data_IF_458552145594
#
_entry.id   IF_458552145594
#
_cell.length_a   1.000
_cell.length_b   1.000
_cell.length_c   1.000
_cell.angle_alpha   90.00
_cell.angle_beta   90.00
_cell.angle_gamma   90.00
#
_symmetry.space_group_name_H-M   'P 1'
#
loop_
_entity.id
_entity.type
_entity.pdbx_description
1 polymer ?
#
# COMPACT_ATOMS: atom_id res chain seq x y z
N UNK A 1 -29.47 -5.07 -17.47
CA UNK A 1 -28.74 -3.88 -17.76
C UNK A 1 -27.60 -4.12 -16.54
N UNK A 2 -25.92 -4.47 -16.59
CA UNK A 2 -25.05 -3.88 -16.00
C UNK A 2 -24.59 -2.76 -15.85
N UNK A 3 -25.14 -2.35 -14.30
CA UNK A 3 -24.77 -0.96 -13.97
C UNK A 3 -23.16 -1.04 -14.18
N UNK A 4 -22.64 0.13 -15.10
CA UNK A 4 -21.17 0.47 -15.09
C UNK A 4 -20.94 1.33 -13.79
N UNK A 5 -20.52 0.81 -12.91
CA UNK A 5 -19.86 0.85 -11.34
C UNK A 5 -18.65 1.23 -11.96
N UNK A 6 -18.24 2.85 -11.59
CA UNK A 6 -17.19 3.54 -11.39
C UNK A 6 -16.52 2.81 -10.17
N UNK A 7 -15.15 2.25 -10.66
CA UNK A 7 -15.00 2.10 -9.80
C UNK A 7 -13.74 2.40 -8.69
N UNK A 8 -13.78 3.79 -9.25
CA UNK A 8 -13.11 5.10 -8.27
C UNK A 8 -13.90 5.68 -7.49
N UNK A 9 -15.19 5.60 -7.53
CA UNK A 9 -16.00 5.78 -6.54
C UNK A 9 -16.28 5.43 -5.46
N UNK A 10 -15.58 3.78 -5.36
CA UNK A 10 -15.94 2.75 -4.25
C UNK A 10 -15.28 3.16 -3.03
N UNK A 11 -15.57 3.05 -1.89
CA UNK A 11 -14.84 2.87 -0.89
C UNK A 11 -14.44 1.66 0.24
N UNK A 12 -13.38 1.17 0.23
CA UNK A 12 -12.37 0.30 0.49
C UNK A 12 -13.15 -0.33 1.77
N UNK A 13 -13.40 0.54 2.60
CA UNK A 13 -14.17 0.15 4.09
C UNK A 13 -15.67 -0.43 3.83
N UNK A 14 -16.41 0.02 2.84
CA UNK A 14 -17.76 -0.48 2.03
C UNK A 14 -17.92 -1.52 1.65
N UNK A 15 -16.98 -1.57 0.42
CA UNK A 15 -16.97 -2.43 -0.95
C UNK A 15 -16.39 -4.16 -0.71
N UNK A 16 -17.33 -4.65 -1.40
CA UNK A 16 -16.67 -6.41 -1.27
C UNK A 16 -16.87 -6.37 -2.81
N UNK A 17 -16.96 -5.57 -3.56
CA UNK A 17 -17.22 -6.10 -5.21
C UNK A 17 -15.65 -6.39 -5.96
N UNK A 18 -14.68 -6.08 -5.22
CA UNK A 18 -13.63 -6.44 -5.44
C UNK A 18 -12.32 -6.83 -4.60
N UNK A 19 -11.50 -7.49 -4.62
CA UNK A 19 -10.20 -7.52 -3.49
C UNK A 19 -8.88 -6.32 -3.60
N UNK A 20 -9.01 -5.75 -4.56
CA UNK A 20 -8.17 -4.79 -4.69
C UNK A 20 -9.20 -3.32 -5.46
N UNK A 21 -8.96 -2.20 -5.14
CA UNK A 21 -8.78 -0.72 -5.61
C UNK A 21 -7.73 -0.37 -5.85
N UNK A 22 -7.53 0.21 -6.98
CA UNK A 22 -5.81 0.68 -7.43
C UNK A 22 -6.28 1.72 -7.83
N UNK A 23 -4.90 3.00 -8.01
CA UNK A 23 -4.60 4.37 -7.91
C UNK A 23 -3.36 3.71 -8.93
N UNK A 24 -2.96 4.43 -10.09
CA UNK A 24 -1.89 4.07 -11.05
C UNK A 24 -1.23 5.59 -11.45
N UNK A 25 0.09 5.33 -11.36
CA UNK A 25 1.19 6.70 -11.15
C UNK A 25 0.84 7.21 -12.40
N UNK A 26 1.38 8.47 -13.59
CA UNK A 26 1.77 8.85 -14.13
C UNK A 26 2.24 8.07 -15.12
N UNK A 27 2.30 7.79 -16.35
CA UNK A 27 3.19 7.46 -17.35
C UNK A 27 4.53 7.54 -17.12
N UNK A 28 5.07 8.41 -17.31
CA UNK A 28 6.19 8.76 -16.92
C UNK A 28 7.01 8.29 -15.86
N UNK A 29 6.37 7.99 -14.32
CA UNK A 29 6.96 7.12 -13.70
C UNK A 29 6.72 5.69 -13.82
N UNK A 30 5.68 5.18 -14.07
CA UNK A 30 5.38 4.06 -14.57
C UNK A 30 6.74 3.34 -15.81
N UNK A 31 6.96 3.87 -16.45
CA UNK A 31 8.03 4.04 -17.29
C UNK A 31 9.68 3.65 -16.93
N UNK A 32 9.49 3.98 -15.36
CA UNK A 32 11.38 3.66 -15.12
C UNK A 32 11.41 2.59 -14.65
N UNK A 33 10.42 1.19 -14.59
CA UNK A 33 11.04 0.02 -14.38
C UNK A 33 10.17 -0.65 -14.20
N UNK A 34 10.63 -2.41 -13.79
CA UNK A 34 9.50 -2.82 -13.13
C UNK A 34 9.60 -2.94 -11.13
N UNK A 35 8.57 -3.20 -10.73
CA UNK A 35 8.10 -3.36 -9.27
C UNK A 35 9.26 -3.85 -8.52
N UNK A 36 9.45 -3.63 -7.70
CA UNK A 36 10.69 -4.50 -6.45
C UNK A 36 9.68 -4.85 -5.41
N UNK A 37 9.29 -4.43 -4.87
CA UNK A 37 8.00 -4.51 -3.92
C UNK A 37 7.13 -3.35 -3.66
N UNK A 38 6.87 -3.79 -2.59
CA UNK A 38 5.54 -2.64 -1.83
C UNK A 38 5.87 -2.31 -0.60
N UNK A 39 5.86 -1.05 -0.07
CA UNK A 39 5.42 -0.70 1.20
C UNK A 39 4.06 -0.89 1.90
N UNK A 40 4.13 -1.17 3.22
CA UNK A 40 2.55 -1.79 3.64
C UNK A 40 2.22 -0.80 4.48
N UNK A 41 0.65 -0.21 3.92
CA UNK A 41 0.53 0.73 5.09
C UNK A 41 -1.04 -0.23 6.29
N UNK A 42 -0.80 -0.93 7.19
CA UNK A 42 -1.99 -0.86 8.04
C UNK A 42 -2.98 0.07 8.40
N UNK A 43 -4.00 -0.02 8.62
CA UNK A 43 -4.97 0.91 8.70
C UNK A 43 -6.09 0.46 9.46
N UNK A 44 -7.03 0.69 10.55
CA UNK A 44 -8.53 0.46 10.69
C UNK A 44 -9.28 1.38 9.94
N UNK A 45 -10.14 0.09 9.28
CA UNK A 45 -11.52 0.35 8.62
C UNK A 45 -11.80 2.05 8.71
N UNK A 46 -12.19 2.26 9.98
CA UNK A 46 -13.05 3.50 10.02
C UNK A 46 -12.01 4.67 9.31
N UNK A 47 -11.06 4.25 9.25
CA UNK A 47 -9.77 5.52 8.58
C UNK A 47 -9.23 5.06 7.27
N UNK A 48 -9.90 3.97 7.06
CA UNK A 48 -9.33 3.60 5.19
C UNK A 48 -9.40 4.54 4.34
N UNK A 49 -11.05 4.89 4.98
CA UNK A 49 -11.49 5.42 3.10
C UNK A 49 -10.50 6.87 3.04
N UNK A 50 -10.26 7.49 3.73
CA UNK A 50 -10.09 8.98 3.93
C UNK A 50 -8.35 8.81 4.01
N UNK A 51 -7.54 7.64 4.00
CA UNK A 51 -6.39 7.49 4.45
C UNK A 51 -5.69 7.31 2.38
N UNK A 52 -7.07 6.60 2.43
CA UNK A 52 -6.89 5.61 0.48
C UNK A 52 -7.04 7.05 0.03
N UNK A 53 -7.70 7.90 0.33
CA UNK A 53 -8.42 9.20 -0.96
C UNK A 53 -6.84 9.67 -0.81
N UNK A 54 -5.98 9.93 0.60
CA UNK A 54 -5.01 11.08 0.22
C UNK A 54 -3.79 10.02 -0.63
N UNK A 55 -3.44 9.02 -0.68
CA UNK A 55 -2.60 7.96 -1.01
C UNK A 55 -2.86 8.02 -2.03
N UNK A 56 -4.07 7.75 -2.32
CA UNK A 56 -3.88 7.35 -4.02
C UNK A 56 -3.85 9.09 -4.86
N UNK A 57 -4.47 9.91 -4.57
CA UNK A 57 -4.04 11.07 -4.95
C UNK A 57 -2.79 11.41 -4.78
N UNK A 58 -1.94 11.11 -3.89
CA UNK A 58 -0.20 11.40 -4.00
C UNK A 58 0.85 10.76 -5.39
N UNK A 59 -0.40 9.15 -5.32
CA UNK A 59 0.19 8.49 -6.28
C UNK A 59 -0.42 8.99 -7.79
N UNK A 60 -1.39 9.33 -8.07
CA UNK A 60 -1.65 9.70 -9.08
C UNK A 60 -1.30 10.80 -9.47
N UNK A 61 -1.05 11.67 -9.24
CA UNK A 61 -0.25 13.03 -9.06
C UNK A 61 1.58 12.73 -9.73
N UNK A 62 1.71 11.64 -9.21
CA UNK A 62 3.19 11.11 -9.49
C UNK A 62 4.01 11.99 -7.85
N UNK A 63 3.80 12.29 -7.47
CA UNK A 63 4.51 13.12 -6.14
C UNK A 63 4.83 11.93 -4.98
N UNK A 64 4.35 11.00 -4.85
CA UNK A 64 4.81 9.73 -4.38
C UNK A 64 5.86 8.99 -5.14
N UNK A 65 6.25 9.53 -5.93
CA UNK A 65 7.51 8.57 -7.16
C UNK A 65 7.24 6.72 -7.09
N UNK A 66 5.64 6.86 -6.50
CA UNK A 66 5.15 5.26 -6.55
C UNK A 66 5.11 4.70 -7.61
N UNK A 67 5.03 3.51 -8.27
CA UNK A 67 4.56 3.14 -9.73
C UNK A 67 2.68 2.69 -9.50
N UNK A 68 2.67 3.23 -8.08
CA UNK A 68 1.26 2.77 -8.31
C UNK A 68 0.95 2.22 -6.75
N UNK A 69 -0.25 2.29 -6.09
CA UNK A 69 -0.89 1.34 -4.91
C UNK A 69 -2.05 0.89 -5.17
N UNK A 70 -2.32 -0.02 -4.01
CA UNK A 70 -3.57 -0.94 -4.40
C UNK A 70 -4.21 -0.33 -3.23
N UNK A 71 -5.24 -0.58 -2.34
CA UNK A 71 -5.90 -1.00 -1.10
C UNK A 71 -6.99 -2.31 -1.17
N UNK A 72 -6.83 -2.65 0.12
CA UNK A 72 -7.82 -4.29 0.32
C UNK A 72 -9.02 -3.48 0.55
N UNK A 73 -9.90 -3.88 0.15
CA UNK A 73 -11.86 -3.79 0.56
C UNK A 73 -12.39 -4.62 1.69
N UNK A 74 -13.29 -4.75 1.61
CA UNK A 74 -14.00 -5.91 2.63
C UNK A 74 -14.26 -6.95 2.31
N UNK A 75 -13.78 -7.38 0.95
CA UNK A 75 -13.30 -8.44 0.29
C UNK A 75 -12.48 -9.34 1.24
N UNK A 76 -13.43 -11.05 2.12
CA UNK A 76 -12.07 -11.15 2.94
C UNK A 76 -10.94 -11.83 1.63
N UNK A 77 -10.00 -11.35 2.89
CA UNK A 77 -8.28 -11.82 2.33
C UNK A 77 -8.21 -12.69 3.29
N UNK A 78 -7.70 -14.09 2.70
CA UNK A 78 -6.83 -15.16 3.05
C UNK A 78 -5.52 -14.58 4.06
N UNK A 79 -5.28 -13.74 3.44
CA UNK A 79 -3.73 -12.97 3.97
C UNK A 79 -3.57 -11.93 5.28
N UNK A 80 -5.40 -11.92 5.78
CA UNK A 80 -4.83 -10.94 6.74
C UNK A 80 -4.84 -11.58 8.22
N UNK A 81 -4.36 -11.06 9.21
CA UNK A 81 -4.42 -11.30 10.31
C UNK A 81 -5.13 -10.81 11.20
N UNK A 82 -5.26 -9.45 11.06
CA UNK A 82 -6.09 -8.76 11.63
C UNK A 82 -7.52 -7.80 10.73
N UNK A 83 -8.75 -9.01 11.70
CA UNK A 83 -10.22 -8.20 10.80
C UNK A 83 -10.40 -6.92 10.64
N UNK A 84 -10.18 -5.70 11.43
CA UNK A 84 -10.75 -4.86 11.77
C UNK A 84 -9.35 -4.08 10.94
N UNK A 85 -8.55 -4.35 10.61
CA UNK A 85 -7.76 -3.43 9.27
C UNK A 85 -7.88 -3.95 7.90
N UNK A 86 -7.34 -2.81 7.10
CA UNK A 86 -7.12 -2.81 5.49
C UNK A 86 -5.62 -2.53 5.73
N UNK A 87 -5.49 -2.85 4.31
CA UNK A 87 -4.18 -2.59 3.82
C UNK A 87 -4.10 -1.95 2.16
N UNK A 88 -2.55 -0.75 2.44
CA UNK A 88 -2.94 0.14 1.12
C UNK A 88 -1.17 -0.70 1.30
N UNK A 89 -1.06 -1.37 -0.05
CA UNK A 89 0.58 -1.50 -0.68
C UNK A 89 0.74 -0.42 -1.78
N UNK A 90 1.97 0.21 -1.73
CA UNK A 90 2.01 1.05 -2.31
C UNK A 90 3.93 0.75 -3.31
N UNK A 91 3.79 0.71 -4.37
CA UNK A 91 4.65 -0.02 -5.34
C UNK A 91 5.82 1.14 -5.68
N UNK A 92 7.25 0.34 -5.68
CA UNK A 92 8.22 0.84 -5.94
C UNK A 92 9.35 0.13 -6.97
N UNK A 93 9.68 0.87 -7.99
CA UNK A 93 11.42 0.41 -8.32
C UNK A 93 12.44 0.39 -7.28
N UNK A 94 12.78 -0.43 -7.51
CA UNK A 94 14.49 -0.81 -6.39
C UNK A 94 15.25 0.68 -6.55
N UNK A 95 15.13 1.73 -7.15
CA UNK A 95 15.98 2.51 -6.84
C UNK A 95 15.34 3.84 -5.84
N UNK A 96 14.06 3.84 -5.95
CA UNK A 96 12.80 4.55 -5.61
C UNK A 96 12.53 4.23 -3.67
N UNK A 97 12.66 2.88 -3.53
CA UNK A 97 12.24 2.92 -2.38
C UNK A 97 12.32 3.48 -1.23
N UNK A 98 13.59 4.01 -0.83
CA UNK A 98 13.86 4.92 0.17
C UNK A 98 13.00 6.41 0.24
N UNK A 99 13.02 6.69 -1.38
CA UNK A 99 12.72 8.23 -1.24
C UNK A 99 11.13 7.86 -1.19
N UNK A 100 10.32 6.69 -2.02
CA UNK A 100 8.49 6.79 -1.92
C UNK A 100 8.31 6.69 -0.40
N UNK A 101 9.60 5.25 0.75
CA UNK A 101 9.15 5.27 1.67
C UNK A 101 9.24 6.72 2.68
N UNK A 102 10.05 7.23 2.60
CA UNK A 102 9.95 9.02 3.32
C UNK A 102 8.74 9.61 2.59
N UNK A 103 8.42 9.61 1.67
CA UNK A 103 7.12 10.44 1.16
C UNK A 103 5.65 10.03 1.79
N UNK A 104 6.04 8.81 1.70
CA UNK A 104 5.23 7.49 2.20
C UNK A 104 4.44 7.85 4.09
N UNK A 105 5.74 7.76 4.69
CA UNK A 105 5.90 7.33 6.18
C UNK A 105 5.09 9.12 6.80
N UNK A 106 5.67 10.29 6.26
CA UNK A 106 5.63 11.72 6.69
C UNK A 106 3.92 11.93 6.17
N UNK A 107 3.52 11.40 4.90
CA UNK A 107 1.79 11.57 4.74
C UNK A 107 1.16 10.68 6.19
N UNK A 108 1.44 9.42 5.73
CA UNK A 108 -0.05 8.46 6.66
C UNK A 108 0.99 8.71 8.13
N UNK A 109 2.03 9.38 8.55
CA UNK A 109 2.31 9.36 10.00
C UNK A 109 1.87 8.23 11.01
N UNK A 110 2.73 6.89 10.58
CA UNK A 110 2.82 5.40 11.39
C UNK A 110 3.91 5.08 10.31
N UNK A 111 3.97 4.15 11.56
CA UNK A 111 5.35 2.86 10.96
C UNK A 111 4.86 2.13 9.88
N UNK A 112 5.55 1.88 8.70
CA UNK A 112 5.13 1.67 7.44
C UNK A 112 6.72 0.32 7.37
N UNK A 113 5.77 -1.43 6.71
CA UNK A 113 6.76 -1.82 6.33
C UNK A 113 7.00 -1.95 4.92
N UNK A 114 8.52 -2.85 4.56
CA UNK A 114 8.52 -3.35 3.10
C UNK A 114 8.49 -4.11 3.11
N UNK A 115 8.14 -4.80 1.88
CA UNK A 115 7.64 -6.57 1.73
C UNK A 115 8.48 -6.84 -0.17
N UNK A 116 9.20 -7.26 -0.39
CA UNK A 116 9.89 -7.41 -1.94
C UNK A 116 8.68 -8.31 -2.72
N UNK A 117 8.82 -8.00 -3.61
CA UNK A 117 7.75 -9.08 -4.96
C UNK A 117 8.09 -10.38 -4.97
N UNK A 118 9.41 -10.82 -4.33
CA UNK A 118 10.34 -12.02 -3.95
C UNK A 118 9.48 -12.51 -2.91
N UNK A 119 9.46 -11.82 -1.80
CA UNK A 119 9.00 -12.46 -1.02
C UNK A 119 7.47 -12.77 -0.88
N UNK A 120 7.13 -12.26 -1.88
CA UNK A 120 5.47 -12.19 -2.08
C UNK A 120 4.93 -13.32 -3.37
N UNK A 121 5.91 -13.94 -4.14
CA UNK A 121 6.17 -14.66 -4.60
C UNK A 121 6.03 -16.19 -4.36
N UNK A 122 7.24 -16.37 -3.03
CA UNK A 122 7.67 -17.51 -2.73
C UNK A 122 6.64 -17.56 -1.60
N UNK A 123 5.56 -16.81 -1.50
CA UNK A 123 4.17 -16.76 -0.40
C UNK A 123 4.59 -16.90 1.07
N UNK A 124 5.68 -16.16 1.58
CA UNK A 124 6.10 -15.66 2.50
C UNK A 124 4.97 -14.82 3.10
N UNK A 125 4.57 -15.36 4.25
CA UNK A 125 3.07 -14.64 5.00
C UNK A 125 3.09 -14.69 6.66
N UNK A 126 2.63 -14.27 7.21
CA UNK A 126 2.64 -14.20 8.65
C UNK A 126 1.87 -14.88 8.97
N UNK A 127 0.78 -15.11 8.57
CA UNK A 127 -0.14 -16.08 9.17
C UNK A 127 0.11 -17.78 8.20
N UNK A 128 1.47 -17.75 8.05
CA UNK A 128 1.69 -18.93 7.63
C UNK A 128 3.30 -19.38 8.28
N UNK A 129 3.27 -18.53 9.70
CA UNK A 129 4.31 -18.81 10.28
C UNK A 129 5.59 -18.13 10.10
N UNK A 130 6.01 -17.25 9.30
CA UNK A 130 6.84 -16.73 9.30
C UNK A 130 7.04 -15.29 9.90
N UNK A 131 8.35 -15.29 10.96
CA UNK A 131 8.56 -14.49 11.35
C UNK A 131 9.08 -13.46 10.76
N UNK A 132 10.08 -13.20 9.71
CA UNK A 132 10.19 -12.30 9.37
C UNK A 132 9.53 -12.20 7.54
N UNK A 133 8.60 -11.33 6.90
CA UNK A 133 7.89 -10.78 5.96
C UNK A 133 8.23 -9.56 5.58
N UNK A 134 9.20 -8.99 6.06
CA UNK A 134 9.60 -7.37 5.58
C UNK A 134 11.28 -7.17 5.90
N UNK A 135 11.65 -6.37 4.85
CA UNK A 135 13.47 -6.36 4.67
C UNK A 135 13.70 -4.81 5.21
N UNK A 136 12.75 -4.12 5.26
CA UNK A 136 12.67 -2.79 5.63
C UNK A 136 11.51 -2.11 6.32
N UNK A 137 12.27 -1.25 7.37
CA UNK A 137 11.19 -0.39 8.22
C UNK A 137 11.27 1.22 8.19
N UNK A 138 10.34 2.04 8.01
CA UNK A 138 10.60 3.26 8.46
C UNK A 138 8.85 3.50 9.73
N UNK A 139 9.65 4.33 10.60
CA UNK A 139 8.77 4.31 12.02
C UNK A 139 8.68 6.35 11.70
N UNK A 140 7.35 6.23 12.13
CA UNK A 140 6.81 7.52 12.85
C UNK A 140 6.66 7.55 14.01
N UNK A 141 7.49 8.64 14.51
CA UNK A 141 7.70 8.99 16.17
C UNK A 141 8.26 10.24 16.62
N UNK A 142 7.39 10.72 17.65
CA UNK A 142 7.50 12.24 17.90
C UNK A 142 7.74 13.20 16.30
N UNK A 143 6.70 13.21 15.78
CA UNK A 143 6.70 13.80 14.71
C UNK A 143 7.83 13.76 13.57
N UNK A 144 8.34 12.81 13.74
CA UNK A 144 9.37 12.64 12.66
C UNK A 144 9.75 10.96 12.11
N UNK A 145 9.98 11.29 10.79
CA UNK A 145 10.49 10.14 9.96
C UNK A 145 11.85 9.63 10.68
N UNK A 146 12.30 7.75 10.88
CA UNK A 146 13.34 7.59 10.30
C UNK A 146 13.38 6.30 10.03
N UNK A 147 14.63 5.45 9.21
CA UNK A 147 14.29 4.49 8.54
C UNK A 147 15.16 3.87 9.82
N UNK A 148 14.78 2.64 9.81
CA UNK A 148 15.10 1.24 10.79
C UNK A 148 15.74 0.29 10.16
N UNK A 149 17.27 -0.05 10.39
CA UNK A 149 18.04 -1.35 9.53
C UNK A 149 17.58 -2.24 10.41
#
# INVERSE_FOLDING_TARGET
MASNIDMRSLKPSQTDMAYWLSAMAPSVVVSRGNTYGKWLVFKHKSKMDELWEEVSKEVESGYLLATGAKVSTMKPNPNATNPEQLVICVYTTLEDIDEVGMRLVNLVKQTIRYKSDEATLAGVYSNRGYKKTTIKTITWKDGKASIVE
#
